data_IF_276343252118
#
_entry.id   IF_276343252118
#
_cell.length_a   1.000
_cell.length_b   1.000
_cell.length_c   1.000
_cell.angle_alpha   90.00
_cell.angle_beta   90.00
_cell.angle_gamma   90.00
#
_symmetry.space_group_name_H-M   'P 1'
#
loop_
_entity.id
_entity.type
_entity.pdbx_description
1 polymer ?
#
# COMPACT_ATOMS: atom_id res chain seq x y z
N UNK A 1 26.94 29.62 -15.14
CA UNK A 1 26.95 29.45 -13.73
C UNK A 1 25.87 29.34 -13.37
N UNK A 2 25.31 28.79 -12.23
CA UNK A 2 23.96 28.20 -11.20
C UNK A 2 24.16 28.54 -10.45
N UNK A 3 23.79 29.90 -9.52
CA UNK A 3 23.60 30.36 -8.63
C UNK A 3 22.62 29.07 -7.45
N UNK A 4 23.27 28.91 -6.10
CA UNK A 4 22.02 28.08 -5.23
C UNK A 4 21.94 29.26 -4.44
N UNK A 5 20.65 29.44 -3.93
CA UNK A 5 19.73 29.79 -3.20
C UNK A 5 19.53 29.05 -1.95
N UNK A 6 19.79 28.98 -0.52
CA UNK A 6 19.38 27.79 0.03
C UNK A 6 18.01 28.56 0.91
N UNK A 7 17.07 27.60 0.77
CA UNK A 7 15.36 28.56 1.21
C UNK A 7 15.19 27.20 2.65
N UNK A 8 14.69 27.90 3.71
CA UNK A 8 14.04 27.20 4.56
C UNK A 8 12.39 27.23 4.97
N UNK A 9 12.27 26.09 4.83
CA UNK A 9 10.69 25.42 4.32
C UNK A 9 10.02 26.41 3.01
N UNK A 10 9.10 26.20 2.75
CA UNK A 10 8.04 26.46 2.00
C UNK A 10 8.55 26.50 0.21
N UNK A 11 9.92 25.85 0.00
CA UNK A 11 10.40 25.72 -1.15
C UNK A 11 9.88 25.95 -2.57
N UNK A 12 8.24 25.45 -2.78
CA UNK A 12 7.67 25.28 -3.34
C UNK A 12 7.05 27.17 -4.14
N UNK A 13 7.08 27.93 -2.91
CA UNK A 13 6.55 28.89 -3.41
C UNK A 13 7.57 29.59 -4.30
N UNK A 14 9.08 29.72 -4.14
CA UNK A 14 10.40 30.21 -4.85
C UNK A 14 10.02 30.57 -5.89
N UNK A 15 9.93 30.00 -7.14
CA UNK A 15 9.56 30.31 -8.21
C UNK A 15 8.39 31.01 -8.29
N UNK A 16 7.57 31.63 -7.94
CA UNK A 16 6.16 32.06 -8.11
C UNK A 16 6.99 33.54 -7.66
N UNK A 17 7.32 33.63 -6.46
CA UNK A 17 8.30 34.75 -5.37
C UNK A 17 9.45 35.24 -7.02
N UNK A 18 9.72 34.98 -7.84
CA UNK A 18 10.79 34.89 -8.68
C UNK A 18 11.59 34.58 -7.95
N UNK A 19 11.86 33.86 -6.61
CA UNK A 19 13.67 33.76 -6.07
C UNK A 19 14.24 32.49 -7.10
N UNK A 20 13.53 31.54 -7.20
CA UNK A 20 14.69 30.38 -8.37
C UNK A 20 13.44 30.01 -8.98
N UNK A 21 14.18 29.80 -10.49
CA UNK A 21 13.47 28.92 -11.93
C UNK A 21 13.20 27.73 -11.24
N UNK A 22 14.29 27.32 -10.80
CA UNK A 22 13.93 25.28 -10.51
C UNK A 22 14.01 25.52 -8.58
N UNK A 23 13.78 24.47 -8.31
CA UNK A 23 13.69 23.77 -6.66
C UNK A 23 14.00 22.41 -7.04
N UNK A 24 15.13 22.60 -5.55
CA UNK A 24 15.01 20.67 -4.94
C UNK A 24 14.01 20.31 -3.83
N UNK A 25 13.25 19.62 -4.18
CA UNK A 25 12.44 19.27 -2.84
C UNK A 25 12.18 17.91 -2.31
N UNK A 26 11.48 17.37 -1.72
CA UNK A 26 10.46 16.00 -1.33
C UNK A 26 9.68 15.67 -2.15
N UNK A 27 9.57 14.84 -2.65
CA UNK A 27 7.97 14.84 -3.69
C UNK A 27 7.67 13.70 -3.10
N UNK A 28 6.01 13.42 -2.62
CA UNK A 28 5.42 12.00 -2.36
C UNK A 28 4.40 11.74 -3.51
N UNK A 29 3.05 12.82 -3.41
CA UNK A 29 1.94 12.61 -4.21
C UNK A 29 2.08 13.45 -5.23
N UNK A 30 3.04 14.45 -5.29
CA UNK A 30 3.02 15.57 -6.31
C UNK A 30 2.04 16.52 -6.20
N UNK A 31 0.99 16.56 -4.96
CA UNK A 31 0.01 17.60 -5.10
C UNK A 31 0.69 18.68 -5.21
N UNK A 32 1.38 18.81 -3.81
CA UNK A 32 2.25 20.41 -3.80
C UNK A 32 2.36 20.81 -4.88
N UNK A 33 2.74 20.26 -5.66
CA UNK A 33 3.77 20.65 -6.90
C UNK A 33 2.55 21.44 -7.80
N UNK A 34 1.49 20.62 -8.36
CA UNK A 34 0.25 20.65 -9.06
C UNK A 34 -0.24 21.59 -8.41
N UNK A 35 -0.72 22.14 -6.99
CA UNK A 35 -1.12 23.32 -6.30
C UNK A 35 -0.40 24.69 -6.95
N UNK A 36 0.90 24.44 -6.80
CA UNK A 36 1.85 25.68 -7.13
C UNK A 36 2.10 25.90 -8.56
N UNK A 37 1.25 25.04 -9.31
CA UNK A 37 2.10 25.58 -10.86
C UNK A 37 3.28 24.81 -11.56
N UNK A 38 3.97 23.82 -10.54
CA UNK A 38 5.27 22.67 -10.60
C UNK A 38 5.15 21.84 -11.50
N UNK A 39 5.79 21.10 -11.88
CA UNK A 39 6.20 19.44 -12.04
C UNK A 39 7.28 19.15 -11.86
N UNK A 40 7.64 17.87 -11.79
CA UNK A 40 9.40 17.38 -11.70
C UNK A 40 9.51 16.71 -12.67
N UNK A 41 11.05 17.36 -13.03
CA UNK A 41 11.66 17.53 -13.92
C UNK A 41 12.55 16.47 -14.28
N UNK A 42 12.87 16.30 -12.90
CA UNK A 42 14.12 15.22 -12.45
C UNK A 42 14.01 14.46 -11.14
N UNK A 43 14.27 13.55 -10.77
CA UNK A 43 14.21 12.91 -10.27
C UNK A 43 16.34 12.65 -9.26
N UNK A 44 16.28 13.47 -8.23
CA UNK A 44 17.78 13.69 -8.11
C UNK A 44 18.07 12.48 -6.95
N UNK A 45 17.50 12.04 -5.72
CA UNK A 45 17.38 10.97 -5.38
C UNK A 45 16.15 10.52 -4.58
N UNK A 46 16.37 8.93 -4.29
CA UNK A 46 15.03 8.63 -3.49
C UNK A 46 15.37 8.60 -2.27
N UNK A 47 14.47 9.18 -1.18
CA UNK A 47 14.51 9.28 -0.06
C UNK A 47 13.28 7.61 1.14
N UNK A 48 13.52 7.33 1.56
CA UNK A 48 13.19 6.53 2.72
C UNK A 48 12.67 6.92 4.05
N UNK A 49 11.86 6.77 5.23
CA UNK A 49 11.12 6.67 6.33
C UNK A 49 12.09 5.82 6.93
N UNK A 50 13.17 5.60 7.99
CA UNK A 50 13.56 4.65 8.77
C UNK A 50 13.30 4.67 10.36
N UNK A 51 12.74 3.80 11.02
CA UNK A 51 12.40 3.69 12.41
C UNK A 51 13.84 3.64 12.97
N UNK A 52 14.39 3.92 13.89
CA UNK A 52 15.91 4.33 14.51
C UNK A 52 15.22 4.51 15.73
N UNK A 53 16.48 3.23 16.79
CA UNK A 53 16.49 3.42 17.82
C UNK A 53 17.96 3.67 18.86
N UNK A 54 18.17 3.79 19.60
CA UNK A 54 19.86 4.69 20.18
C UNK A 54 20.34 3.06 20.34
N UNK A 55 21.78 3.00 20.22
CA UNK A 55 22.24 1.88 20.20
C UNK A 55 22.90 1.37 20.98
N UNK A 56 22.63 2.40 22.51
CA UNK A 56 23.09 1.92 23.80
C UNK A 56 22.11 1.32 24.32
N UNK A 57 20.79 0.94 24.14
CA UNK A 57 19.65 0.73 23.90
C UNK A 57 20.19 -0.93 24.01
N UNK A 58 20.55 -1.37 22.67
CA UNK A 58 21.27 -2.77 22.01
C UNK A 58 22.16 -3.85 23.21
N UNK A 59 23.08 -2.92 24.14
CA UNK A 59 24.31 -3.59 24.71
C UNK A 59 23.47 -3.76 26.25
N UNK A 60 22.11 -4.04 26.65
CA UNK A 60 22.39 -3.91 27.59
C UNK A 60 20.81 -3.48 28.91
N UNK A 61 20.68 -2.08 28.33
CA UNK A 61 19.68 -1.62 29.17
C UNK A 61 18.33 -1.72 28.72
N UNK A 62 17.77 -2.43 27.51
CA UNK A 62 16.83 -2.96 27.59
C UNK A 62 16.37 -4.62 27.27
N UNK A 63 17.50 -4.90 28.68
CA UNK A 63 17.41 -6.41 29.38
C UNK A 63 15.66 -6.21 30.25
N UNK A 64 14.91 -5.64 30.12
CA UNK A 64 13.36 -5.89 30.32
C UNK A 64 12.63 -6.80 29.16
N UNK A 65 12.19 -7.69 29.58
CA UNK A 65 12.27 -8.73 28.28
C UNK A 65 10.47 -8.16 27.93
N UNK A 66 10.17 -7.27 28.72
CA UNK A 66 8.63 -6.22 28.30
C UNK A 66 9.17 -4.95 27.45
N UNK A 67 10.46 -4.40 27.36
CA UNK A 67 10.76 -3.35 26.79
C UNK A 67 10.61 -3.90 24.89
N UNK A 68 11.56 -5.06 25.00
CA UNK A 68 11.63 -5.88 24.04
C UNK A 68 10.66 -6.61 23.09
N UNK A 69 9.46 -6.66 23.82
CA UNK A 69 8.40 -7.43 23.24
C UNK A 69 7.96 -6.01 22.83
N UNK A 70 7.62 -5.07 24.12
CA UNK A 70 7.13 -3.71 23.17
C UNK A 70 7.17 -2.80 21.62
N UNK A 71 8.77 -3.03 22.11
CA UNK A 71 9.51 -2.81 20.60
C UNK A 71 8.90 -4.14 19.36
N UNK A 72 9.21 -5.01 19.58
CA UNK A 72 8.48 -5.95 18.56
C UNK A 72 7.15 -5.96 18.18
N UNK A 73 6.31 -5.66 19.01
CA UNK A 73 5.28 -5.72 18.65
C UNK A 73 4.78 -4.44 18.03
N UNK A 74 5.21 -2.63 18.73
CA UNK A 74 5.37 -1.63 17.79
C UNK A 74 6.22 -2.20 16.24
N UNK A 75 6.85 -2.82 15.90
CA UNK A 75 7.14 -3.37 14.62
C UNK A 75 6.51 -3.86 13.98
N UNK A 76 5.99 -4.57 14.37
CA UNK A 76 5.08 -5.70 13.97
C UNK A 76 4.00 -4.96 13.38
N UNK A 77 3.17 -3.86 14.50
CA UNK A 77 1.91 -3.26 13.95
C UNK A 77 2.19 -2.02 13.02
N UNK A 78 3.91 -1.43 12.53
CA UNK A 78 3.84 -0.89 11.54
C UNK A 78 4.15 -1.28 10.25
N UNK A 79 4.67 -2.47 10.88
CA UNK A 79 4.99 -3.09 8.95
C UNK A 79 3.20 -3.84 8.53
N UNK A 80 2.39 -3.96 9.56
CA UNK A 80 0.73 -4.36 9.50
C UNK A 80 0.52 -3.74 8.57
N UNK A 81 0.77 -2.19 8.93
CA UNK A 81 -0.56 -1.22 7.92
C UNK A 81 0.67 -0.70 6.62
N UNK A 82 1.58 -1.04 6.86
CA UNK A 82 2.79 -0.90 5.20
C UNK A 82 2.64 -1.70 4.47
N UNK A 83 2.43 -2.95 4.65
CA UNK A 83 1.67 -4.26 4.05
C UNK A 83 0.77 -4.39 3.38
N UNK A 84 -0.46 -3.85 4.09
CA UNK A 84 -1.78 -3.07 4.16
C UNK A 84 -2.22 -2.12 2.64
N UNK A 85 -1.08 -1.14 2.79
CA UNK A 85 -0.88 -0.33 1.68
C UNK A 85 -1.13 -0.84 0.22
N UNK A 86 -1.55 -0.56 -0.68
CA UNK A 86 -1.79 -1.32 -1.56
C UNK A 86 -2.39 -2.49 -2.20
N UNK A 87 -2.99 -2.76 -0.92
CA UNK A 87 -3.68 -4.07 -0.84
C UNK A 87 -5.32 -3.95 -1.06
N UNK A 88 -6.12 -4.91 -1.74
CA UNK A 88 -7.49 -4.86 -1.36
C UNK A 88 -7.62 -6.51 -0.61
N UNK A 89 -9.21 -6.41 -0.39
CA UNK A 89 -9.62 -7.48 0.17
C UNK A 89 -10.87 -7.68 -1.07
N UNK A 90 -10.85 -8.52 -1.64
CA UNK A 90 -11.81 -9.04 -3.02
C UNK A 90 -12.69 -9.86 -2.73
N UNK A 91 -13.74 -10.06 -2.41
CA UNK A 91 -15.04 -11.00 -2.41
C UNK A 91 -16.01 -11.29 -3.40
N UNK A 92 -16.41 -12.45 -3.78
CA UNK A 92 -17.07 -12.96 -5.10
C UNK A 92 -17.61 -14.27 -5.12
N UNK A 93 -18.95 -14.02 -5.08
CA UNK A 93 -19.70 -15.47 -5.53
C UNK A 93 -19.95 -15.74 -6.92
N UNK A 94 -19.16 -16.76 -7.36
CA UNK A 94 -18.65 -17.78 -8.48
C UNK A 94 -19.26 -19.08 -8.79
N UNK A 95 -19.72 -19.61 -10.19
CA UNK A 95 -20.05 -20.97 -10.13
C UNK A 95 -19.12 -21.94 -9.74
N UNK A 96 -19.33 -22.70 -8.58
CA UNK A 96 -18.50 -23.78 -8.52
C UNK A 96 -18.09 -24.42 -9.41
N UNK A 97 -18.33 -25.10 -10.63
CA UNK A 97 -17.38 -25.41 -11.91
C UNK A 97 -16.40 -24.55 -12.26
N UNK A 98 -16.26 -23.50 -11.76
CA UNK A 98 -14.93 -22.14 -12.14
C UNK A 98 -14.45 -21.88 -11.32
N UNK A 99 -14.04 -22.72 -10.32
CA UNK A 99 -13.16 -22.60 -9.41
C UNK A 99 -11.50 -22.77 -9.53
N UNK A 100 -11.84 -23.96 -10.65
CA UNK A 100 -10.18 -23.97 -11.06
C UNK A 100 -9.63 -22.97 -11.78
N UNK A 101 -10.96 -22.11 -12.30
CA UNK A 101 -9.65 -21.05 -13.36
C UNK A 101 -10.38 -19.59 -12.34
N UNK A 102 -10.72 -19.53 -11.07
CA UNK A 102 -11.04 -18.46 -10.63
C UNK A 102 -9.47 -18.84 -9.51
N UNK A 103 -8.90 -19.66 -9.09
CA UNK A 103 -7.62 -20.10 -8.59
C UNK A 103 -6.24 -19.54 -9.35
N UNK A 104 -6.78 -19.23 -10.63
CA UNK A 104 -5.91 -18.54 -11.75
C UNK A 104 -5.78 -17.28 -11.35
N UNK A 105 -7.10 -16.27 -11.45
CA UNK A 105 -7.06 -15.02 -11.53
C UNK A 105 -6.97 -14.43 -10.30
N UNK A 106 -7.14 -15.29 -8.96
CA UNK A 106 -7.61 -14.74 -7.68
C UNK A 106 -6.48 -16.27 -6.99
N UNK A 107 -5.11 -15.50 -6.93
CA UNK A 107 -3.93 -16.68 -6.24
C UNK A 107 -4.32 -16.34 -4.95
N UNK A 108 -4.85 -14.96 -4.46
CA UNK A 108 -4.53 -14.62 -3.02
C UNK A 108 -2.70 -14.75 -2.45
N UNK A 109 -3.02 -14.88 -1.40
CA UNK A 109 -1.28 -15.37 -0.22
C UNK A 109 -1.49 -16.60 -0.72
N UNK A 110 -2.52 -17.72 0.09
CA UNK A 110 -1.75 -19.32 -0.22
C UNK A 110 -3.18 -20.03 -0.75
N UNK A 111 -3.54 -18.66 -2.02
CA UNK A 111 -5.15 -19.54 -2.33
C UNK A 111 -6.24 -18.58 -1.94
N UNK A 112 -7.03 -18.66 -3.19
CA UNK A 112 -8.68 -18.09 -2.70
C UNK A 112 -9.02 -18.77 -1.37
N UNK A 113 -9.77 -18.01 -0.62
CA UNK A 113 -11.03 -19.21 0.44
C UNK A 113 -12.21 -19.19 -0.02
N UNK A 114 -12.76 -20.40 0.06
CA UNK A 114 -13.79 -20.56 -0.68
C UNK A 114 -14.91 -21.14 0.60
N UNK A 115 -16.08 -20.47 0.35
CA UNK A 115 -17.34 -20.70 1.37
C UNK A 115 -18.69 -20.92 0.51
N UNK A 116 -19.23 -22.42 1.22
CA UNK A 116 -20.32 -22.23 1.01
C UNK A 116 -21.07 -21.39 1.29
N UNK A 117 -22.48 -21.15 0.06
CA UNK A 117 -23.64 -20.03 0.27
C UNK A 117 -24.60 -20.64 0.43
N UNK A 118 -25.20 -20.44 1.68
CA UNK A 118 -25.99 -20.88 2.24
C UNK A 118 -27.66 -20.21 1.01
N UNK A 119 -27.97 -21.49 0.95
CA UNK A 119 -29.16 -21.82 -0.52
C UNK A 119 -28.60 -21.22 -1.88
N UNK A 120 -27.19 -20.77 -1.93
CA UNK A 120 -26.42 -20.80 -2.91
C UNK A 120 -26.49 -21.35 -4.39
N UNK A 121 -27.38 -22.83 -4.43
CA UNK A 121 -26.88 -23.67 -5.26
C UNK A 121 -25.74 -23.89 -5.75
N UNK A 122 -25.41 -23.84 -6.87
CA UNK A 122 -24.28 -24.15 -8.21
C UNK A 122 -23.07 -23.03 -7.54
N UNK A 123 -23.33 -21.87 -6.82
CA UNK A 123 -22.09 -20.99 -6.60
C UNK A 123 -21.65 -21.25 -4.66
N UNK A 124 -20.34 -20.53 -4.97
CA UNK A 124 -19.26 -20.43 -3.83
C UNK A 124 -19.06 -19.15 -3.44
N UNK A 125 -19.27 -18.46 -2.29
CA UNK A 125 -18.27 -17.57 -2.12
C UNK A 125 -16.70 -17.06 -2.34
N UNK A 126 -15.66 -16.66 -2.39
CA UNK A 126 -14.36 -16.85 -2.96
C UNK A 126 -13.80 -15.33 -2.10
N UNK A 127 -12.63 -15.71 -1.56
CA UNK A 127 -12.10 -14.02 -0.77
C UNK A 127 -10.90 -14.36 -1.16
N UNK A 128 -10.18 -13.29 -1.61
CA UNK A 128 -8.95 -12.87 -1.41
C UNK A 128 -8.19 -12.04 -1.62
N UNK A 129 -6.83 -11.42 -0.72
CA UNK A 129 -5.89 -10.77 -0.72
C UNK A 129 -5.68 -10.05 -2.38
N UNK A 130 -5.66 -8.93 -2.98
CA UNK A 130 -5.13 -8.78 -4.28
C UNK A 130 -4.54 -7.09 -4.13
N UNK A 131 -3.78 -7.10 -5.16
CA UNK A 131 -2.95 -6.17 -5.12
C UNK A 131 -3.91 -4.77 -5.43
N UNK A 132 -3.98 -3.87 -5.32
CA UNK A 132 -4.85 -2.31 -5.34
C UNK A 132 -4.93 -2.26 -7.13
N UNK A 133 -3.81 -1.98 -7.47
CA UNK A 133 -3.47 -1.84 -8.68
C UNK A 133 -4.37 -2.67 -10.04
N UNK A 134 -4.48 -4.07 -9.13
CA UNK A 134 -5.11 -5.15 -10.26
C UNK A 134 -6.52 -5.25 -9.80
N UNK A 135 -7.30 -4.47 -9.18
CA UNK A 135 -8.97 -4.37 -8.34
C UNK A 135 -9.75 -4.73 -10.07
N UNK A 136 -9.25 -4.00 -10.83
CA UNK A 136 -10.11 -3.44 -12.12
C UNK A 136 -9.91 -4.96 -12.78
N UNK A 137 -9.20 -5.39 -13.21
CA UNK A 137 -8.65 -6.31 -14.17
C UNK A 137 -9.31 -7.98 -13.51
N UNK A 138 -9.43 -7.88 -12.52
CA UNK A 138 -9.20 -8.79 -11.54
C UNK A 138 -11.30 -9.30 -11.48
N UNK A 139 -11.52 -7.94 -11.23
CA UNK A 139 -13.45 -7.67 -11.31
C UNK A 139 -13.64 -8.17 -12.84
N UNK A 140 -13.38 -7.60 -13.75
CA UNK A 140 -13.54 -8.10 -15.26
C UNK A 140 -13.13 -9.40 -15.61
N UNK A 141 -11.86 -10.10 -14.85
CA UNK A 141 -11.78 -11.75 -15.12
C UNK A 141 -12.28 -12.62 -14.39
N UNK A 142 -13.22 -12.24 -13.52
CA UNK A 142 -13.76 -12.96 -12.73
C UNK A 142 -15.12 -12.85 -12.63
N UNK A 143 -15.56 -12.18 -13.73
CA UNK A 143 -17.19 -11.66 -14.22
C UNK A 143 -17.19 -12.08 -15.46
N UNK A 144 -16.05 -12.65 -16.27
CA UNK A 144 -16.03 -13.59 -17.50
C UNK A 144 -16.19 -14.71 -16.97
N UNK A 145 -15.46 -15.32 -15.70
CA UNK A 145 -16.09 -16.55 -15.55
C UNK A 145 -17.66 -16.66 -14.46
N UNK A 146 -18.27 -15.97 -14.55
CA UNK A 146 -19.62 -15.85 -13.96
C UNK A 146 -19.76 -14.92 -12.66
N UNK A 147 -18.79 -14.54 -12.70
CA UNK A 147 -18.94 -14.22 -10.99
C UNK A 147 -20.13 -13.07 -11.03
N UNK A 148 -20.61 -12.99 -9.89
CA UNK A 148 -21.62 -12.13 -9.31
C UNK A 148 -21.35 -11.58 -7.59
N UNK A 149 -22.16 -10.88 -7.05
CA UNK A 149 -22.15 -9.95 -5.87
C UNK A 149 -20.34 -9.57 -5.81
N UNK A 150 -19.42 -8.87 -6.65
CA UNK A 150 -18.43 -8.76 -6.33
C UNK A 150 -18.02 -7.30 -5.03
N UNK A 151 -17.55 -7.41 -3.98
CA UNK A 151 -16.84 -6.60 -3.04
C UNK A 151 -15.65 -6.57 -2.86
N UNK A 152 -15.11 -4.80 -3.42
CA UNK A 152 -13.79 -4.41 -3.00
C UNK A 152 -13.35 -3.71 -1.02
N UNK A 153 -12.89 -4.02 -0.06
CA UNK A 153 -12.73 -3.02 0.46
C UNK A 153 -11.40 -2.98 0.97
N UNK A 154 -10.93 -1.68 1.73
CA UNK A 154 -9.34 -1.38 2.15
C UNK A 154 -9.38 -2.60 3.47
N UNK A 155 -8.07 -3.07 3.29
CA UNK A 155 -7.29 -3.49 4.71
C UNK A 155 -6.58 -2.33 5.46
N UNK A 156 -6.93 -2.55 6.94
CA UNK A 156 -6.38 -1.60 7.48
C UNK A 156 -4.82 -2.39 7.74
N UNK A 157 -4.91 -3.64 8.43
CA UNK A 157 -3.68 -4.16 8.54
C UNK A 157 -3.77 -5.64 7.93
N UNK A 158 -2.30 -5.87 7.44
CA UNK A 158 -2.16 -7.45 6.93
C UNK A 158 -0.90 -8.14 7.38
N UNK A 159 -0.66 -9.16 7.87
CA UNK A 159 -0.20 -9.65 8.50
C UNK A 159 0.17 -11.26 7.82
N UNK A 160 0.82 -11.55 7.12
CA UNK A 160 0.87 -12.86 5.53
C UNK A 160 1.39 -13.79 7.19
#
# INVERSE_FOLDING_TARGET
PVEIVPVSGAAEIAPQLGIADIIVDLVSTGSTLRVNGLREVATVCDSSARLIASSNRADGAMSAPESERALRELVAALQSVIRAKGQRYLMANVPRAALGSVKRVLPGVDGPTVVDILNGGDHVAVHAVVRASDVYRTIADLQALGASGVLVTRIERFVP
#
